data_IF_429356484777
#
_entry.id   IF_429356484777
#
_cell.length_a   1.000
_cell.length_b   1.000
_cell.length_c   1.000
_cell.angle_alpha   90.00
_cell.angle_beta   90.00
_cell.angle_gamma   90.00
#
_symmetry.space_group_name_H-M   'P 1'
#
loop_
_entity.id
_entity.type
_entity.pdbx_description
1 polymer ?
#
# COMPACT_ATOMS: atom_id res chain seq x y z
N UNK A 1 18.72 20.97 -28.93
CA UNK A 1 17.60 20.59 -27.93
C UNK A 1 17.87 19.64 -26.74
N UNK A 2 18.90 20.03 -25.81
CA UNK A 2 19.12 18.66 -25.06
C UNK A 2 18.18 18.27 -24.24
N UNK A 3 18.50 16.76 -23.88
CA UNK A 3 17.73 16.40 -23.00
C UNK A 3 18.22 15.96 -21.45
N UNK A 4 17.69 17.04 -20.62
CA UNK A 4 18.61 17.27 -19.58
C UNK A 4 18.83 15.73 -18.99
N UNK A 5 19.64 15.02 -18.44
CA UNK A 5 19.84 14.12 -17.94
C UNK A 5 19.29 14.67 -16.26
N UNK A 6 18.09 14.16 -15.61
CA UNK A 6 17.96 14.56 -14.87
C UNK A 6 18.27 13.08 -14.11
N UNK A 7 19.23 13.08 -13.19
CA UNK A 7 19.87 11.87 -12.97
C UNK A 7 18.55 11.31 -11.74
N UNK A 8 17.98 10.70 -12.25
CA UNK A 8 16.92 9.95 -11.32
C UNK A 8 17.92 8.78 -10.52
N UNK A 9 18.00 9.41 -8.93
CA UNK A 9 19.12 8.46 -8.08
C UNK A 9 18.09 7.21 -7.81
N UNK A 10 18.78 6.02 -8.45
CA UNK A 10 18.12 4.77 -8.08
C UNK A 10 17.58 4.22 -6.34
N UNK A 11 16.36 3.84 -6.51
CA UNK A 11 16.06 3.59 -5.33
C UNK A 11 15.64 1.87 -4.70
N UNK A 12 15.32 1.31 -3.74
CA UNK A 12 15.65 -0.16 -3.36
C UNK A 12 14.65 -0.34 -2.61
N UNK A 13 13.53 -1.27 -2.62
CA UNK A 13 12.69 -1.82 -2.07
C UNK A 13 13.03 -3.01 -1.45
N UNK A 14 12.68 -3.59 0.00
CA UNK A 14 12.62 -4.82 0.08
C UNK A 14 11.36 -5.11 0.84
N UNK A 15 11.38 -6.69 0.75
CA UNK A 15 9.87 -7.23 1.10
C UNK A 15 10.36 -7.88 2.58
N UNK A 16 9.68 -7.59 3.72
CA UNK A 16 10.16 -8.00 5.16
C UNK A 16 9.02 -8.73 5.25
N UNK A 17 8.79 -9.86 5.78
CA UNK A 17 7.78 -10.57 6.35
C UNK A 17 7.59 -11.37 7.72
N UNK A 18 6.55 -10.60 8.45
CA UNK A 18 6.63 -11.80 9.97
C UNK A 18 6.13 -13.10 9.77
N UNK A 19 7.27 -13.69 9.72
CA UNK A 19 6.69 -15.04 10.08
C UNK A 19 7.09 -16.27 11.19
N UNK A 20 7.76 -15.35 11.92
CA UNK A 20 8.24 -16.13 13.33
C UNK A 20 8.02 -14.63 14.15
N UNK A 21 8.64 -14.95 15.06
CA UNK A 21 8.79 -14.15 16.07
C UNK A 21 8.84 -12.75 16.16
N UNK A 22 8.26 -11.98 16.81
CA UNK A 22 7.91 -10.67 16.81
C UNK A 22 9.50 -9.68 16.53
N UNK A 23 10.12 -10.42 17.69
CA UNK A 23 11.54 -9.67 17.67
C UNK A 23 12.45 -9.96 16.50
N UNK A 24 12.22 -11.34 15.77
CA UNK A 24 13.01 -11.37 14.63
C UNK A 24 12.68 -10.34 13.84
N UNK A 25 11.36 -10.07 13.87
CA UNK A 25 10.66 -8.81 12.24
C UNK A 25 11.13 -7.57 12.79
N UNK A 26 10.90 -7.20 14.04
CA UNK A 26 11.48 -5.88 14.41
C UNK A 26 12.88 -5.96 13.66
N UNK A 27 14.31 -6.72 14.51
CA UNK A 27 15.30 -6.72 13.81
C UNK A 27 15.94 -6.41 12.22
N UNK A 28 14.80 -7.30 11.54
CA UNK A 28 15.12 -7.52 10.22
C UNK A 28 14.71 -5.99 9.64
N UNK A 29 13.51 -5.07 10.19
CA UNK A 29 13.03 -3.98 9.44
C UNK A 29 13.99 -3.04 9.58
N UNK A 30 14.45 -3.00 11.67
CA UNK A 30 15.60 -2.01 11.46
C UNK A 30 16.83 -2.00 11.07
N UNK A 31 17.04 -3.17 10.47
CA UNK A 31 18.40 -4.04 9.50
C UNK A 31 18.29 -3.45 8.51
N UNK A 32 17.34 -3.40 7.60
CA UNK A 32 16.52 -2.63 6.23
C UNK A 32 16.66 -1.35 6.19
N UNK A 33 16.18 -0.75 6.82
CA UNK A 33 16.35 0.35 7.33
C UNK A 33 17.64 1.33 7.77
N UNK A 34 18.26 0.51 8.15
CA UNK A 34 19.81 0.97 8.53
C UNK A 34 20.74 0.75 7.32
N UNK A 35 20.36 -0.20 6.67
CA UNK A 35 21.36 -0.43 5.06
C UNK A 35 20.70 0.59 4.10
N UNK A 36 19.57 1.22 4.27
CA UNK A 36 19.43 2.83 3.42
C UNK A 36 18.50 1.93 2.70
N UNK A 37 17.21 0.71 2.81
CA UNK A 37 16.24 0.62 2.00
C UNK A 37 15.52 1.69 1.84
N UNK A 38 15.02 2.03 0.53
CA UNK A 38 14.31 3.39 0.50
C UNK A 38 12.35 2.80 0.97
N UNK A 39 12.18 1.41 0.95
CA UNK A 39 11.18 1.16 0.79
C UNK A 39 11.35 -0.29 1.66
N UNK A 40 9.94 -0.55 2.75
CA UNK A 40 10.31 -1.52 3.35
C UNK A 40 8.49 -2.17 3.24
N UNK A 41 8.74 -3.33 2.18
CA UNK A 41 7.14 -3.85 2.45
C UNK A 41 6.93 -4.81 2.80
N UNK A 42 5.73 -4.72 3.27
CA UNK A 42 4.75 -6.04 3.78
C UNK A 42 3.57 -7.06 2.74
N UNK A 43 3.86 -7.88 2.63
CA UNK A 43 2.99 -8.86 2.03
C UNK A 43 1.44 -9.26 2.49
N UNK A 44 0.07 -8.95 2.25
CA UNK A 44 -0.96 -8.83 2.21
C UNK A 44 -1.50 -10.29 1.68
N UNK A 45 -1.06 -11.04 2.83
CA UNK A 45 -1.86 -12.58 2.48
C UNK A 45 -2.27 -13.25 3.77
N UNK A 46 -3.44 -13.16 4.22
CA UNK A 46 -3.78 -13.49 5.87
C UNK A 46 -3.75 -15.44 5.98
N UNK A 47 -3.66 -15.93 5.17
CA UNK A 47 -3.79 -17.22 5.15
C UNK A 47 -1.75 -17.54 5.25
N UNK A 48 -1.12 -16.75 4.73
CA UNK A 48 0.27 -16.91 4.29
C UNK A 48 1.10 -16.30 5.48
N UNK A 49 0.67 -14.98 6.09
CA UNK A 49 1.41 -14.27 6.60
C UNK A 49 0.55 -13.56 7.70
N UNK A 50 1.12 -12.57 8.66
CA UNK A 50 0.43 -12.32 9.24
C UNK A 50 -0.17 -10.98 8.81
N UNK A 51 -1.29 -10.42 9.52
CA UNK A 51 -1.91 -8.99 9.08
C UNK A 51 -1.06 -8.06 8.75
N UNK A 52 -0.86 -7.38 7.52
CA UNK A 52 -0.08 -6.64 6.73
C UNK A 52 -0.21 -5.31 7.38
N UNK A 53 -1.18 -4.51 8.00
CA UNK A 53 -0.93 -3.46 8.42
C UNK A 53 -0.63 -3.12 10.24
N UNK A 54 -0.68 -4.76 10.66
CA UNK A 54 -0.20 -4.80 12.18
C UNK A 54 1.60 -4.88 11.96
N UNK A 55 1.74 -5.74 10.88
CA UNK A 55 3.31 -5.93 10.88
C UNK A 55 3.82 -4.30 10.30
N UNK A 56 3.42 -3.67 9.61
CA UNK A 56 3.73 -2.29 9.14
C UNK A 56 3.85 -1.25 10.36
N UNK A 57 3.03 -1.24 11.37
CA UNK A 57 2.61 -0.86 12.93
C UNK A 57 4.08 -0.98 13.01
N UNK A 58 4.40 -2.50 13.55
CA UNK A 58 5.31 -2.80 14.12
C UNK A 58 7.04 -2.20 13.48
N UNK A 59 6.82 -1.98 12.16
CA UNK A 59 8.20 -1.47 11.02
C UNK A 59 7.97 -0.35 11.46
N UNK A 60 6.67 0.42 11.47
CA UNK A 60 6.90 1.94 11.80
C UNK A 60 7.56 2.40 13.12
N UNK A 61 6.99 1.48 14.31
CA UNK A 61 8.14 2.14 15.85
C UNK A 61 9.52 1.52 15.54
N UNK A 62 9.56 0.95 14.33
CA UNK A 62 11.41 0.15 14.85
C UNK A 62 12.10 1.25 13.31
N UNK A 63 11.47 1.57 12.22
CA UNK A 63 12.62 2.38 11.15
C UNK A 63 12.20 4.14 11.17
N UNK A 64 12.75 4.61 10.97
CA UNK A 64 13.11 6.19 10.83
C UNK A 64 13.68 7.08 9.35
N UNK A 65 13.24 5.87 8.26
CA UNK A 65 13.66 6.47 6.86
C UNK A 65 13.08 6.11 6.06
N UNK A 66 12.90 4.75 5.82
CA UNK A 66 12.18 3.87 4.62
C UNK A 66 11.25 4.03 4.55
N UNK A 67 10.05 4.02 3.43
CA UNK A 67 8.82 4.37 3.34
C UNK A 67 8.15 2.80 3.73
N UNK A 68 6.91 2.98 3.99
CA UNK A 68 6.24 1.43 4.85
C UNK A 68 5.21 1.29 3.67
N UNK A 69 4.77 0.09 3.38
CA UNK A 69 3.48 -0.05 2.47
C UNK A 69 3.05 -2.15 2.40
N UNK A 70 2.24 -2.23 2.31
CA UNK A 70 2.04 -3.02 1.48
C UNK A 70 2.19 -3.32 0.31
N UNK A 71 2.76 -4.23 0.00
CA UNK A 71 3.10 -4.56 -1.46
C UNK A 71 3.13 -6.48 -1.77
N UNK A 72 1.22 -6.54 -2.47
CA UNK A 72 0.31 -5.54 -2.63
C UNK A 72 -1.05 -5.99 -1.60
N UNK A 73 -1.67 -4.85 -1.60
CA UNK A 73 -3.24 -5.25 -0.56
C UNK A 73 -4.15 -5.56 -2.19
N UNK A 74 -5.38 -5.38 -1.90
CA UNK A 74 -6.50 -5.59 -2.97
C UNK A 74 -7.76 -5.22 -2.45
N UNK A 75 -8.80 -4.76 -3.15
CA UNK A 75 -10.08 -4.19 -2.79
C UNK A 75 -11.09 -5.46 -2.24
N UNK A 76 -10.79 -6.57 -2.88
CA UNK A 76 -11.80 -7.98 -1.59
C UNK A 76 -11.67 -8.08 -0.74
N UNK A 77 -10.80 -7.86 -0.35
CA UNK A 77 -10.31 -8.68 1.24
C UNK A 77 -10.95 -7.12 2.46
N UNK A 78 -11.21 -6.13 2.17
CA UNK A 78 -11.10 -4.85 2.92
C UNK A 78 -12.40 -4.02 2.16
N UNK A 79 -12.75 -3.06 2.91
CA UNK A 79 -13.77 -2.09 2.59
C UNK A 79 -12.82 -1.26 2.59
N UNK A 80 -13.00 -0.01 1.28
CA UNK A 80 -12.05 1.10 1.29
C UNK A 80 -11.99 1.63 2.28
N UNK A 81 -12.92 2.34 3.14
CA UNK A 81 -12.86 3.41 4.23
C UNK A 81 -11.91 2.28 5.52
N UNK A 82 -11.88 1.41 5.52
CA UNK A 82 -10.92 0.48 6.12
C UNK A 82 -9.57 0.71 5.40
N UNK A 83 -9.54 0.45 4.57
CA UNK A 83 -7.91 0.51 3.69
C UNK A 83 -7.39 1.98 4.18
N UNK A 84 -8.13 2.70 3.87
CA UNK A 84 -7.93 4.38 3.72
C UNK A 84 -7.71 4.21 5.32
N UNK A 85 -8.83 4.09 6.59
CA UNK A 85 -8.06 3.78 8.04
C UNK A 85 -6.53 3.84 8.30
N UNK A 86 -6.80 2.34 7.76
CA UNK A 86 -5.53 1.61 8.15
C UNK A 86 -4.22 2.24 7.60
N UNK A 87 -3.81 2.65 6.51
CA UNK A 87 -3.09 3.31 6.09
C UNK A 87 -2.44 4.37 6.31
N UNK A 88 -3.52 5.20 6.88
CA UNK A 88 -3.50 6.47 7.23
C UNK A 88 -2.64 6.61 9.01
N UNK A 89 -3.33 5.75 9.44
CA UNK A 89 -2.70 5.33 10.72
C UNK A 89 -0.99 4.91 10.34
N UNK A 90 -0.91 3.86 9.49
CA UNK A 90 0.73 3.73 9.33
C UNK A 90 1.43 5.00 8.88
N UNK A 91 0.58 5.99 8.09
CA UNK A 91 1.18 7.18 7.86
C UNK A 91 1.48 8.05 9.03
N UNK A 92 0.61 8.58 9.85
CA UNK A 92 0.80 8.91 10.85
C UNK A 92 1.98 8.26 12.16
N UNK A 93 2.22 6.77 12.05
CA UNK A 93 2.99 6.23 13.01
C UNK A 93 4.38 6.47 12.42
N UNK A 94 4.25 6.51 10.97
CA UNK A 94 6.10 6.59 10.77
C UNK A 94 6.03 8.19 10.33
N UNK A 95 5.32 9.13 10.83
CA UNK A 95 5.49 10.58 10.17
C UNK A 95 5.54 10.60 8.93
N UNK A 96 4.99 10.54 7.78
CA UNK A 96 4.41 11.09 6.90
C UNK A 96 5.30 9.82 5.47
N UNK A 97 5.45 8.72 6.12
CA UNK A 97 6.47 7.58 4.91
C UNK A 97 5.57 6.48 4.69
N UNK A 98 4.54 6.52 4.87
CA UNK A 98 3.64 5.53 4.04
C UNK A 98 3.24 5.51 2.91
N UNK A 99 3.10 4.36 1.90
CA UNK A 99 2.48 4.01 0.68
C UNK A 99 1.67 3.09 0.57
N UNK A 100 0.69 3.24 -0.56
CA UNK A 100 -0.15 2.20 -0.38
C UNK A 100 -0.02 1.16 -2.02
N UNK A 101 1.07 0.19 -1.66
CA UNK A 101 0.47 -0.95 -2.93
C UNK A 101 -0.91 -2.00 -2.98
N UNK A 102 -1.00 -1.81 -4.16
CA UNK A 102 -2.73 -2.29 -4.23
C UNK A 102 -3.00 -2.92 -5.99
N UNK A 103 -3.61 -4.16 -6.08
CA UNK A 103 -3.61 -4.89 -7.11
C UNK A 103 -4.96 -5.24 -7.25
N UNK A 104 -5.32 -6.21 -8.49
CA UNK A 104 -6.47 -6.96 -8.59
C UNK A 104 -6.70 -7.97 -7.19
N UNK A 105 -5.77 -8.76 -6.33
CA UNK A 105 -5.42 -9.74 -5.53
C UNK A 105 -5.31 -11.01 -6.44
N UNK A 106 -4.27 -11.80 -5.38
CA UNK A 106 -4.01 -13.17 -5.86
C UNK A 106 -4.03 -14.27 -4.91
N UNK A 107 -2.99 -14.51 -3.99
CA UNK A 107 -2.77 -15.46 -3.27
C UNK A 107 -4.06 -14.94 -2.32
N UNK A 108 -4.29 -13.56 -1.49
CA UNK A 108 -5.17 -13.39 -0.05
C UNK A 108 -6.51 -13.94 -0.81
N UNK A 109 -6.83 -13.75 -1.82
CA UNK A 109 -8.36 -14.18 -2.61
C UNK A 109 -8.60 -15.34 -2.79
N UNK A 110 -7.35 -16.03 -3.62
CA UNK A 110 -7.86 -17.45 -3.68
C UNK A 110 -7.97 -17.85 -2.72
N UNK A 111 -7.21 -18.12 -1.59
CA UNK A 111 -7.19 -18.67 -0.05
C UNK A 111 -8.45 -18.16 0.13
N UNK A 112 -9.17 -17.70 0.15
CA UNK A 112 -10.69 -17.45 0.30
C UNK A 112 -11.71 -18.20 -0.42
N UNK A 113 -10.96 -18.55 -1.61
CA UNK A 113 -12.08 -19.12 -2.56
C UNK A 113 -13.10 -18.10 -3.81
N UNK A 114 -12.01 -16.81 -3.60
CA UNK A 114 -13.24 -15.23 -3.94
C UNK A 114 -12.32 -15.14 -5.62
N UNK A 115 -12.72 -14.07 -6.21
CA UNK A 115 -12.47 -13.76 -7.68
C UNK A 115 -11.71 -12.85 -6.96
N UNK A 116 -10.33 -12.12 -7.90
CA UNK A 116 -9.87 -11.32 -8.20
C UNK A 116 -10.69 -9.51 -9.02
N UNK A 117 -10.37 -8.80 -8.36
CA UNK A 117 -11.53 -8.32 -8.74
C UNK A 117 -11.02 -7.51 -9.86
N UNK A 118 -12.55 -6.99 -10.63
CA UNK A 118 -12.27 -6.44 -12.01
C UNK A 118 -10.98 -5.52 -12.28
N UNK A 119 -10.98 -4.97 -13.32
CA UNK A 119 -10.17 -3.58 -13.32
C UNK A 119 -10.96 -2.22 -13.19
N UNK A 120 -12.22 -2.50 -13.11
CA UNK A 120 -13.30 -1.18 -13.32
C UNK A 120 -13.65 -1.17 -11.88
N UNK A 121 -13.53 -2.46 -11.02
CA UNK A 121 -13.43 -2.46 -9.24
C UNK A 121 -12.43 -1.81 -8.66
N UNK A 122 -11.11 -2.38 -9.66
CA UNK A 122 -10.19 -1.60 -8.84
C UNK A 122 -9.74 -0.32 -9.20
N UNK A 123 -10.32 0.27 -10.41
CA UNK A 123 -10.41 1.55 -10.33
C UNK A 123 -11.43 2.36 -9.57
N UNK A 124 -12.76 1.96 -9.21
CA UNK A 124 -13.59 2.52 -8.69
C UNK A 124 -12.68 2.57 -6.92
N UNK A 125 -12.11 1.51 -6.43
CA UNK A 125 -11.58 1.10 -5.25
C UNK A 125 -10.70 2.25 -5.03
N UNK A 126 -10.03 2.95 -5.92
CA UNK A 126 -8.71 3.41 -6.19
C UNK A 126 -9.06 4.54 -6.07
N UNK A 127 -10.06 5.33 -6.74
CA UNK A 127 -10.83 6.35 -6.79
C UNK A 127 -10.84 6.64 -5.60
N UNK A 128 -11.70 6.10 -4.72
CA UNK A 128 -12.65 6.06 -3.88
C UNK A 128 -11.54 6.08 -2.43
N UNK A 129 -10.27 5.75 -2.72
CA UNK A 129 -9.40 5.76 -1.34
C UNK A 129 -8.64 7.33 -1.79
N UNK A 130 -8.06 7.41 -3.41
CA UNK A 130 -7.99 8.69 -3.20
C UNK A 130 -8.33 10.02 -2.60
N UNK A 131 -9.65 10.33 -2.31
CA UNK A 131 -11.02 10.96 -2.24
C UNK A 131 -10.99 10.84 -0.60
N UNK A 132 -11.00 9.86 0.34
CA UNK A 132 -10.82 9.21 1.71
C UNK A 132 -9.74 9.80 2.24
N UNK A 133 -8.10 9.27 1.77
CA UNK A 133 -7.17 10.11 2.31
C UNK A 133 -6.70 11.07 1.76
N UNK A 134 -7.56 12.17 1.28
CA UNK A 134 -7.82 13.48 1.36
C UNK A 134 -8.49 14.40 2.31
N UNK A 135 -9.18 13.15 3.15
CA UNK A 135 -10.36 14.07 3.68
C UNK A 135 -11.57 14.09 3.23
N UNK A 136 -11.73 13.50 2.01
CA UNK A 136 -12.91 14.19 1.59
C UNK A 136 -14.31 12.89 1.18
N UNK A 137 -15.68 13.29 1.42
CA UNK A 137 -16.41 11.88 1.50
C UNK A 137 -16.42 11.32 0.06
N UNK A 138 -17.17 10.07 0.24
CA UNK A 138 -17.06 9.43 -0.97
C UNK A 138 -18.69 8.50 -0.67
N UNK A 139 -19.60 8.49 -1.92
CA UNK A 139 -20.47 7.72 -1.91
C UNK A 139 -20.04 6.56 -2.61
N UNK A 140 -20.51 5.29 -1.56
CA UNK A 140 -19.67 4.12 -1.66
C UNK A 140 -21.17 3.19 -1.94
N UNK A 141 -21.49 2.58 -3.15
CA UNK A 141 -22.39 1.68 -3.18
C UNK A 141 -23.40 2.34 -2.77
N UNK A 142 -24.15 3.66 -2.51
CA UNK A 142 -25.32 4.08 -2.35
C UNK A 142 -25.11 4.51 -0.43
N UNK A 143 -24.13 5.05 -0.20
CA UNK A 143 -23.61 4.87 1.06
C UNK A 143 -22.62 6.05 1.07
N UNK A 144 -22.61 7.40 1.85
CA UNK A 144 -21.95 8.28 1.94
C UNK A 144 -20.84 8.04 3.32
N UNK A 145 -19.60 7.84 3.06
CA UNK A 145 -18.47 7.19 3.91
C UNK A 145 -17.54 8.79 3.94
N UNK A 146 -17.11 8.96 5.20
CA UNK A 146 -15.83 10.06 5.23
C UNK A 146 -15.07 9.66 6.22
N UNK A 147 -13.70 9.77 6.03
CA UNK A 147 -12.55 9.79 7.32
C UNK A 147 -11.62 10.93 7.28
N UNK A 148 -12.84 11.97 8.27
CA UNK A 148 -12.71 13.40 8.26
C UNK A 148 -11.01 13.63 8.86
N UNK A 149 -11.13 12.48 9.87
CA UNK A 149 -9.47 12.70 10.24
C UNK A 149 -8.12 12.70 9.85
N UNK A 150 -8.64 11.71 8.39
CA UNK A 150 -7.62 11.95 7.53
C UNK A 150 -7.08 13.37 7.33
N UNK A 151 -5.65 13.84 7.42
CA UNK A 151 -5.24 15.47 6.27
C UNK A 151 -4.50 15.12 5.55
N UNK A 152 -3.68 14.24 5.35
CA UNK A 152 -2.27 14.24 4.30
C UNK A 152 -2.78 12.42 3.39
N UNK A 153 -2.47 13.34 2.26
CA UNK A 153 -2.94 12.02 0.93
C UNK A 153 -1.44 10.71 1.37
N UNK A 154 -1.74 9.83 0.82
CA UNK A 154 -0.69 8.50 1.01
C UNK A 154 -0.54 7.94 -0.42
N UNK A 155 0.45 8.09 -1.13
CA UNK A 155 0.54 7.92 -2.84
C UNK A 155 0.36 6.36 -2.64
N UNK A 156 -0.80 6.09 -3.56
CA UNK A 156 -1.05 4.79 -4.20
C UNK A 156 -0.62 4.54 -5.59
N UNK A 157 0.29 3.28 -5.05
CA UNK A 157 1.47 2.53 -6.36
C UNK A 157 0.16 1.04 -6.91
N UNK A 158 0.14 0.79 -8.11
CA UNK A 158 -0.65 0.01 -8.80
C UNK A 158 0.22 -1.16 -9.15
N UNK A 159 -0.26 -2.07 -8.91
CA UNK A 159 0.83 -3.27 -9.65
C UNK A 159 0.49 -3.39 -10.76
N UNK A 160 0.86 -3.79 -12.03
CA UNK A 160 0.30 -3.98 -13.44
C UNK A 160 1.35 -4.95 -14.38
N UNK A 161 1.19 -5.81 -14.90
CA UNK A 161 1.65 -6.81 -15.41
C UNK A 161 0.71 -6.85 -17.22
N UNK A 162 -0.07 -5.90 -17.20
CA UNK A 162 -0.26 -6.32 -18.49
C UNK A 162 -0.94 -4.81 -19.09
N UNK A 163 -1.24 -4.79 -20.30
CA UNK A 163 -1.64 -3.27 -21.01
C UNK A 163 -2.73 -2.64 -20.52
N UNK A 164 -3.54 -3.30 -20.51
CA UNK A 164 -4.50 -2.28 -19.83
C UNK A 164 -4.71 -2.35 -18.73
N UNK A 165 -4.10 -3.01 -17.48
CA UNK A 165 -3.62 -2.52 -15.98
C UNK A 165 -2.28 -1.56 -16.03
N UNK A 166 -1.61 -1.38 -16.70
CA UNK A 166 -0.42 -0.43 -17.06
C UNK A 166 -1.40 0.90 -17.75
N UNK A 167 -2.06 1.00 -18.28
CA UNK A 167 -2.82 2.31 -18.75
C UNK A 167 -3.99 2.73 -17.77
N UNK A 168 -4.47 1.73 -16.80
CA UNK A 168 -5.41 2.10 -15.86
C UNK A 168 -4.32 2.69 -14.48
N UNK A 169 -2.88 2.06 -14.59
CA UNK A 169 -2.43 2.69 -13.48
C UNK A 169 -1.41 4.27 -13.70
N UNK A 170 -1.65 4.27 -15.44
CA UNK A 170 -1.21 5.56 -15.86
C UNK A 170 -1.93 6.54 -15.58
N UNK A 171 -2.93 6.35 -15.38
CA UNK A 171 -4.68 7.17 -15.13
C UNK A 171 -5.19 7.68 -14.00
N UNK A 172 -4.76 6.93 -12.86
CA UNK A 172 -4.98 7.16 -11.60
C UNK A 172 -4.05 6.97 -10.30
N UNK A 173 -2.85 6.35 -10.98
CA UNK A 173 -1.93 6.00 -9.50
C UNK A 173 -0.60 6.93 -9.65
N UNK A 174 0.14 7.29 -8.69
CA UNK A 174 0.52 7.81 -8.36
C UNK A 174 2.38 7.19 -8.50
N UNK A 175 2.02 6.06 -8.87
CA UNK A 175 3.09 4.82 -9.36
C UNK A 175 2.80 3.30 -9.82
N UNK A 176 3.66 2.84 -10.24
CA UNK A 176 3.34 1.54 -10.86
C UNK A 176 4.64 0.47 -9.85
N UNK A 177 4.12 -0.82 -10.05
CA UNK A 177 4.81 -1.53 -9.35
C UNK A 177 4.97 -3.08 -10.02
#
# INVERSE_FOLDING_TARGET
>A
MGISEVGQEMRFGTVCLWRGDRHAYATEVELADSLGYDMICGGDSQSVYREVYVSLAVAAMHTDQARLGPMVTNPITRHPAVTASSIATIDELSDGRAVLGIGTGDSAIRNLSERPATLAGLREYVVALHELLRGRPVDWHGKRIHTSWIQRPVPIYITAEGPKTLELAGEIADGVV
#
